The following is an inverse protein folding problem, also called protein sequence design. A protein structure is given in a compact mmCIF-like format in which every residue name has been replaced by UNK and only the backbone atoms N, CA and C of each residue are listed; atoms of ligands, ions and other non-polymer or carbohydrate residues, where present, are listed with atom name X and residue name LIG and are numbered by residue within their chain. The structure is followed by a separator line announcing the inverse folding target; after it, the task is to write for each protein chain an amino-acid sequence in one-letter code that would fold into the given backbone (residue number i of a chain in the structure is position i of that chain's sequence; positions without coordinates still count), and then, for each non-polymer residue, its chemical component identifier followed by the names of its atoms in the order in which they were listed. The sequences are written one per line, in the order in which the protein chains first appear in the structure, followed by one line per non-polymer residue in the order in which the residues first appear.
data_IF_792643697178
#
_entry.id   IF_792643697178
#
_cell.length_a   1.000
_cell.length_b   1.000
_cell.length_c   1.000
_cell.angle_alpha   90.00
_cell.angle_beta   90.00
_cell.angle_gamma   90.00
#
_symmetry.space_group_name_H-M   'P 1'
#
loop_
_entity.id
_entity.type
_entity.pdbx_description
1 polymer ?
#
# COMPACT_ATOMS: atom_id res chain seq x y z
N UNK A 1 -9.10 1.25 10.65
CA UNK A 1 -8.90 1.35 8.95
C UNK A 1 -9.15 1.08 7.90
N UNK A 2 -9.40 1.65 7.04
CA UNK A 2 -10.41 0.69 5.72
C UNK A 2 -9.26 0.77 4.98
N UNK A 3 -9.89 -0.25 4.12
CA UNK A 3 -8.79 -1.13 2.94
C UNK A 3 -9.54 -1.05 1.76
N UNK A 4 -8.66 -1.24 0.61
CA UNK A 4 -9.14 -1.32 -1.06
C UNK A 4 -7.85 -1.69 -1.46
N UNK A 5 -7.62 -2.80 -3.08
CA UNK A 5 -7.38 -3.70 -3.66
C UNK A 5 -7.30 -2.80 -4.78
N UNK A 6 -5.76 -2.52 -5.44
CA UNK A 6 -5.59 -2.03 -6.47
C UNK A 6 -4.91 -3.25 -7.80
N UNK A 7 -5.15 -3.12 -8.65
CA UNK A 7 -4.51 -3.81 -9.99
C UNK A 7 -2.86 -2.96 -10.00
N UNK A 8 -1.90 -3.84 -9.75
CA UNK A 8 -0.76 -3.32 -9.81
C UNK A 8 -0.46 -3.75 -11.35
N UNK A 9 0.94 -2.41 -11.57
CA UNK A 9 0.98 -1.98 -13.36
C UNK A 9 1.36 -3.46 -13.44
N UNK A 10 0.87 -3.30 -14.96
CA UNK A 10 1.10 -4.65 -16.05
C UNK A 10 2.64 -4.54 -16.47
N UNK A 11 2.94 -5.80 -16.60
CA UNK A 11 4.65 -6.06 -17.26
C UNK A 11 4.28 -5.78 -18.78
N UNK A 12 5.27 -5.20 -19.68
CA UNK A 12 5.02 -4.64 -20.77
C UNK A 12 5.97 -6.47 -21.64
N UNK A 13 4.97 -6.78 -22.85
CA UNK A 13 4.90 -7.89 -23.09
C UNK A 13 6.28 -8.16 -24.09
N UNK A 14 7.05 -8.95 -23.68
CA UNK A 14 8.22 -9.21 -24.48
C UNK A 14 8.87 -8.95 -23.48
N UNK A 15 8.95 -8.11 -22.15
CA UNK A 15 9.87 -7.35 -21.48
C UNK A 15 10.05 -7.62 -20.23
N UNK A 16 10.93 -7.67 -19.30
CA UNK A 16 10.70 -7.67 -17.98
C UNK A 16 10.91 -6.13 -17.35
N UNK A 17 9.93 -5.59 -17.53
CA UNK A 17 9.56 -4.32 -17.11
C UNK A 17 8.04 -3.93 -16.87
N UNK A 18 7.99 -3.28 -15.83
CA UNK A 18 6.51 -2.86 -15.44
C UNK A 18 6.24 -1.22 -16.09
N UNK A 19 4.81 -0.75 -16.70
CA UNK A 19 4.65 0.17 -16.99
C UNK A 19 4.83 1.09 -16.58
N UNK A 20 4.33 1.18 -15.17
CA UNK A 20 4.56 2.16 -13.75
C UNK A 20 6.38 2.53 -13.63
N UNK A 21 7.21 2.05 -13.97
CA UNK A 21 8.46 2.41 -14.12
C UNK A 21 8.88 3.73 -14.33
N UNK A 22 8.56 4.70 -15.36
CA UNK A 22 8.69 5.76 -15.59
C UNK A 22 8.09 6.63 -14.43
N UNK A 23 7.76 6.07 -13.54
CA UNK A 23 6.67 6.68 -12.26
C UNK A 23 7.45 6.32 -10.97
N UNK A 24 8.61 5.54 -11.53
CA UNK A 24 9.15 4.33 -10.16
C UNK A 24 8.86 3.29 -9.39
N UNK A 25 7.46 3.16 -10.02
CA UNK A 25 6.59 2.46 -9.28
C UNK A 25 4.85 2.78 -8.72
N UNK A 26 5.30 2.41 -7.56
CA UNK A 26 4.17 3.16 -6.71
C UNK A 26 4.83 3.86 -5.19
N UNK A 27 4.30 5.20 -4.88
CA UNK A 27 4.75 6.25 -4.29
C UNK A 27 3.37 7.20 -3.62
N UNK A 28 3.02 6.60 -2.56
CA UNK A 28 2.21 7.25 -1.83
C UNK A 28 3.37 8.43 -0.78
N UNK A 29 2.14 9.21 -0.16
CA UNK A 29 2.39 10.63 0.51
C UNK A 29 3.03 10.07 2.14
N UNK A 30 4.33 9.83 2.90
CA UNK A 30 4.21 9.31 4.35
C UNK A 30 3.65 10.54 4.88
N UNK A 31 3.14 11.39 4.37
CA UNK A 31 2.83 12.43 5.48
C UNK A 31 0.77 12.50 5.45
N UNK A 32 0.49 11.42 4.51
CA UNK A 32 -1.32 11.17 4.68
C UNK A 32 -1.03 9.59 5.05
N UNK A 33 -2.83 9.48 5.36
CA UNK A 33 -2.77 8.29 6.31
C UNK A 33 -2.51 7.31 5.71
N UNK A 34 -2.26 7.11 4.08
CA UNK A 34 -2.51 6.05 3.28
C UNK A 34 -1.25 4.46 3.78
N UNK A 35 -1.25 3.62 3.44
CA UNK A 35 -0.17 2.47 3.53
C UNK A 35 -0.53 1.70 3.01
N UNK A 36 0.41 0.72 1.82
CA UNK A 36 0.72 -0.56 1.51
C UNK A 36 0.68 -1.37 3.08
N UNK A 37 -0.51 -2.45 3.17
CA UNK A 37 -0.69 -3.53 3.75
C UNK A 37 0.59 -4.44 4.70
N UNK A 38 0.70 -5.04 5.24
CA UNK A 38 1.97 -5.93 5.49
C UNK A 38 1.24 -7.56 4.91
N UNK A 39 -0.22 -7.90 4.33
CA UNK A 39 -0.85 -8.84 3.79
C UNK A 39 0.23 -8.85 2.08
N UNK A 40 0.77 -7.97 1.53
CA UNK A 40 1.00 -8.46 0.42
C UNK A 40 2.09 -9.27 0.26
N UNK A 41 2.22 -9.48 -0.84
CA UNK A 41 3.89 -10.44 -1.35
C UNK A 41 4.45 -9.70 -2.61
N UNK A 42 5.32 -8.98 -2.42
CA UNK A 42 5.77 -8.45 -3.59
C UNK A 42 6.85 -9.22 -4.54
N UNK A 43 6.91 -9.81 -5.24
CA UNK A 43 7.68 -10.65 -6.73
C UNK A 43 8.52 -9.56 -7.42
N UNK A 44 9.61 -9.44 -7.20
CA UNK A 44 10.25 -8.23 -7.88
C UNK A 44 11.29 -9.03 -8.90
N UNK A 45 11.20 -8.34 -9.87
CA UNK A 45 11.64 -9.08 -11.32
C UNK A 45 12.59 -7.91 -11.99
N UNK A 46 13.75 -8.65 -12.60
CA UNK A 46 14.54 -8.47 -13.09
C UNK A 46 15.42 -7.23 -12.50
N UNK A 47 16.01 -7.43 -11.52
CA UNK A 47 16.82 -7.03 -10.72
C UNK A 47 18.40 -6.90 -10.53
N UNK A 48 19.31 -5.77 -10.47
CA UNK A 48 20.15 -5.77 -10.50
C UNK A 48 21.00 -6.54 -8.67
N UNK A 49 21.96 -6.67 -8.88
CA UNK A 49 22.80 -7.67 -8.25
C UNK A 49 23.47 -6.83 -6.43
N UNK A 50 22.71 -5.62 -6.39
CA UNK A 50 22.93 -4.49 -5.47
C UNK A 50 22.00 -5.07 -4.40
N UNK A 51 21.01 -5.68 -4.84
CA UNK A 51 19.48 -6.07 -4.09
C UNK A 51 19.70 -7.21 -3.39
N UNK A 52 21.26 -8.16 -3.61
CA UNK A 52 21.42 -8.90 -2.62
C UNK A 52 21.72 -8.49 -1.40
N UNK A 53 22.33 -7.48 -1.08
CA UNK A 53 22.56 -7.05 -0.10
C UNK A 53 21.23 -6.25 0.68
N UNK A 54 20.08 -6.42 0.15
CA UNK A 54 18.85 -6.50 0.74
C UNK A 54 18.08 -7.31 1.55
N UNK A 55 17.25 -7.26 2.52
CA UNK A 55 16.70 -8.08 3.39
C UNK A 55 15.63 -8.94 2.64
N UNK A 56 15.71 -9.32 1.22
CA UNK A 56 14.89 -9.55 -0.02
C UNK A 56 14.98 -11.30 -0.24
N UNK A 57 14.38 -11.84 -0.29
CA UNK A 57 14.53 -13.52 -0.31
C UNK A 57 14.79 -13.19 -1.73
N UNK A 58 16.05 -13.91 -2.48
CA UNK A 58 16.70 -13.82 -3.75
C UNK A 58 17.08 -14.96 -3.88
N UNK A 59 16.35 -16.08 -3.08
CA UNK A 59 16.98 -17.50 -3.61
C UNK A 59 15.92 -18.39 -4.70
N UNK A 60 16.81 -19.13 -5.34
CA UNK A 60 16.25 -19.89 -6.37
C UNK A 60 14.75 -20.53 -5.44
N UNK A 61 14.43 -21.24 -4.05
CA UNK A 61 13.34 -21.70 -3.70
C UNK A 61 12.51 -20.01 -3.62
N UNK A 62 12.87 -19.35 -3.53
CA UNK A 62 12.07 -18.32 -3.62
C UNK A 62 10.48 -18.18 -4.52
N UNK A 63 9.64 -17.25 -3.52
CA UNK A 63 8.12 -17.40 -4.56
C UNK A 63 8.21 -16.63 -6.51
N UNK A 64 8.99 -15.82 -5.96
CA UNK A 64 9.39 -15.37 -7.22
C UNK A 64 9.86 -16.26 -8.14
N UNK A 65 11.30 -17.29 -7.78
CA UNK A 65 11.43 -18.02 -8.97
C UNK A 65 10.33 -18.96 -9.25
N UNK A 66 9.38 -19.43 -8.21
CA UNK A 66 8.18 -19.85 -8.59
C UNK A 66 7.19 -18.88 -9.67
N UNK A 67 7.09 -18.39 -9.63
CA UNK A 67 6.08 -17.33 -10.50
C UNK A 67 6.77 -17.18 -11.86
N UNK A 68 8.13 -16.77 -11.65
CA UNK A 68 8.71 -16.43 -13.20
C UNK A 68 8.69 -17.77 -13.60
N UNK A 69 8.85 -19.37 -13.57
CA UNK A 69 8.82 -20.57 -13.91
C UNK A 69 7.69 -20.70 -14.40
N UNK A 70 6.28 -20.63 -13.82
CA UNK A 70 5.31 -20.75 -14.02
C UNK A 70 4.88 -19.92 -14.54
N UNK A 71 4.68 -18.85 -15.23
CA UNK A 71 3.91 -17.64 -15.91
C UNK A 71 4.55 -17.37 -17.17
N UNK A 72 4.04 -17.85 -18.36
CA UNK A 72 5.06 -17.46 -19.78
C UNK A 72 4.56 -15.61 -20.10
N UNK A 73 3.79 -14.91 -19.56
CA UNK A 73 3.54 -13.86 -20.14
C UNK A 73 4.99 -12.59 -19.45
N UNK A 74 5.68 -13.72 -18.56
CA UNK A 74 6.68 -12.81 -17.96
C UNK A 74 8.05 -13.44 -17.87
N UNK A 75 8.02 -14.69 -19.37
CA UNK A 75 9.13 -15.43 -19.49
C UNK A 75 10.44 -14.43 -19.92
N UNK A 76 10.35 -13.41 -20.27
CA UNK A 76 11.07 -12.42 -20.63
C UNK A 76 12.11 -11.76 -18.97
N UNK A 77 11.90 -12.25 -18.53
CA UNK A 77 12.37 -12.10 -16.57
C UNK A 77 13.16 -13.25 -16.20
N UNK A 78 13.02 -14.67 -16.67
CA UNK A 78 13.71 -15.46 -16.35
C UNK A 78 15.38 -15.27 -17.11
N UNK A 79 15.74 -14.66 -17.86
CA UNK A 79 16.93 -14.35 -18.29
C UNK A 79 17.58 -13.10 -17.72
N UNK A 80 16.79 -12.14 -16.47
CA UNK A 80 17.23 -11.38 -15.47
C UNK A 80 17.92 -11.91 -14.35
N UNK A 81 18.72 -10.60 -14.01
CA UNK A 81 20.15 -11.35 -13.30
C UNK A 81 19.71 -11.97 -11.98
N UNK A 82 18.63 -10.92 -11.35
CA UNK A 82 18.37 -11.57 -9.72
C UNK A 82 16.59 -11.16 -10.18
N UNK A 83 15.81 -12.17 -9.06
CA UNK A 83 14.76 -12.15 -8.72
C UNK A 83 14.60 -12.35 -6.86
N UNK A 84 13.54 -11.27 -6.81
CA UNK A 84 13.32 -11.49 -5.71
C UNK A 84 12.01 -11.36 -4.53
N UNK A 85 11.57 -11.76 -3.79
CA UNK A 85 10.22 -12.35 -2.90
C UNK A 85 10.93 -11.22 -1.84
N UNK A 86 10.01 -10.44 -1.09
CA UNK A 86 9.39 -9.97 -0.12
C UNK A 86 8.23 -9.38 0.50
N UNK A 87 8.03 -9.57 1.90
CA UNK A 87 6.23 -9.71 2.23
C UNK A 87 6.47 -8.38 2.68
N UNK A 88 5.59 -7.33 2.21
CA UNK A 88 5.19 -5.89 3.22
C UNK A 88 5.09 -6.44 4.76
N UNK A 89 5.28 -4.85 4.91
CA UNK A 89 5.52 -4.94 6.89
C UNK A 89 6.29 -4.22 7.14
N UNK A 90 6.18 -3.53 8.14
CA UNK A 90 7.57 -2.62 8.22
C UNK A 90 7.50 -1.29 7.74
N UNK A 91 8.37 0.27 8.33
CA UNK A 91 8.30 1.14 8.09
C UNK A 91 8.99 1.46 6.83
N UNK A 92 9.97 0.53 5.92
CA UNK A 92 10.47 0.73 4.67
C UNK A 92 10.05 0.83 3.53
N UNK A 93 8.48 0.26 3.46
CA UNK A 93 8.12 -0.01 2.59
C UNK A 93 6.59 0.24 2.44
N UNK A 94 6.04 0.59 3.84
CA UNK A 94 4.84 0.80 3.87
C UNK A 94 3.91 2.37 3.04
N UNK A 95 4.98 2.94 2.50
CA UNK A 95 4.72 4.09 1.35
C UNK A 95 5.24 3.91 -0.04
N UNK A 96 5.88 3.13 -0.26
CA UNK A 96 6.35 2.89 -1.80
C UNK A 96 6.80 1.49 -1.83
N UNK A 97 6.67 0.59 -3.22
CA UNK A 97 6.99 -0.37 -4.41
C UNK A 97 7.97 0.59 -5.51
N UNK A 98 9.15 0.52 -5.27
CA UNK A 98 9.91 1.41 -6.15
C UNK A 98 10.57 0.04 -7.14
N UNK A 99 10.12 0.82 -8.57
CA UNK A 99 11.52 0.18 -9.49
C UNK A 99 12.14 1.30 -10.29
N UNK A 100 13.44 0.58 -10.62
CA UNK A 100 14.30 1.71 -11.44
C UNK A 100 15.31 0.73 -11.62
N UNK A 101 16.13 0.94 -12.89
CA UNK A 101 17.36 0.44 -13.54
C UNK A 101 18.36 0.22 -12.35
N UNK A 102 18.82 1.00 -10.99
CA UNK A 102 19.64 0.62 -9.83
C UNK A 102 19.18 -0.39 -9.26
N UNK A 103 17.59 -1.13 -9.42
CA UNK A 103 16.79 -1.65 -8.42
C UNK A 103 16.29 -3.07 -9.38
N UNK A 104 15.41 -2.72 -9.08
CA UNK A 104 14.43 -4.10 -9.82
C UNK A 104 13.34 -2.92 -11.25
N UNK A 105 13.69 -3.74 -12.42
CA UNK A 105 12.90 -3.33 -13.83
C UNK A 105 11.10 -3.52 -13.60
N UNK A 106 11.03 -4.41 -12.68
CA UNK A 106 9.42 -5.08 -12.64
C UNK A 106 9.49 -5.40 -11.43
N UNK A 107 7.74 -5.63 -10.66
CA UNK A 107 7.08 -6.09 -9.79
C UNK A 107 5.90 -6.76 -10.06
N UNK A 108 5.39 -7.52 -9.18
CA UNK A 108 4.04 -7.90 -8.85
C UNK A 108 3.66 -8.07 -7.54
N UNK A 109 2.02 -8.54 -7.48
CA UNK A 109 1.97 -7.65 -5.91
C UNK A 109 1.38 -9.25 -5.60
N UNK A 110 0.75 -9.55 -4.94
CA UNK A 110 -0.30 -10.48 -4.25
C UNK A 110 -1.01 -10.38 -3.06
N UNK A 111 -1.72 -10.35 -2.81
CA UNK A 111 -2.88 -9.72 -1.24
C UNK A 111 -3.15 -11.03 -0.61
N UNK A 112 -2.16 -11.52 0.36
CA UNK A 112 -2.81 -12.94 1.53
C UNK A 112 -1.97 -13.77 0.45
N UNK A 113 -0.88 -13.91 -0.34
CA UNK A 113 -0.49 -14.85 -0.74
C UNK A 113 -0.15 -15.97 -0.12
N UNK A 114 -0.34 -17.64 -0.17
CA UNK A 114 0.14 -18.60 0.08
C UNK A 114 1.04 -19.16 -0.48
N UNK A 115 2.16 -19.09 -0.65
CA UNK A 115 3.26 -19.42 -0.99
C UNK A 115 3.89 -20.84 -0.94
N UNK A 116 2.53 -21.99 -0.77
CA UNK A 116 2.38 -23.20 -0.14
C UNK A 116 1.96 -23.87 -1.26
N UNK A 117 1.39 -22.94 -1.69
CA UNK A 117 0.27 -23.39 -2.90
C UNK A 117 1.06 -23.01 -4.56
N UNK A 118 0.53 -23.90 -5.46
CA UNK A 118 1.59 -23.81 -6.74
C UNK A 118 0.86 -22.46 -8.16
N UNK A 119 1.22 -21.52 -8.58
CA UNK A 119 1.62 -20.70 -8.82
C UNK A 119 -0.18 -20.40 -9.36
N UNK A 120 -0.64 -21.71 -10.13
CA UNK A 120 -2.21 -21.74 -10.92
C UNK A 120 -3.15 -21.28 -9.79
N UNK A 121 -2.43 -21.14 -8.63
CA UNK A 121 -3.77 -21.22 -7.36
C UNK A 121 -3.97 -20.16 -6.94
N UNK A 122 -2.55 -19.38 -6.70
CA UNK A 122 -2.93 -18.04 -6.86
C UNK A 122 -3.97 -17.24 -6.88
N UNK A 123 -4.22 -15.92 -5.86
CA UNK A 123 -4.75 -14.80 -6.33
C UNK A 123 -4.38 -14.23 -7.18
N UNK A 124 -5.48 -13.46 -8.43
CA UNK A 124 -4.95 -12.87 -9.17
C UNK A 124 -4.02 -10.98 -8.37
N UNK A 125 -2.67 -10.82 -9.56
CA UNK A 125 -2.37 -10.07 -8.66
C UNK A 125 -2.97 -8.76 -8.43
N UNK A 126 -2.68 -8.31 -7.26
CA UNK A 126 -3.06 -7.14 -6.35
C UNK A 126 -2.24 -6.65 -5.19
N UNK A 127 -2.37 -5.20 -5.42
CA UNK A 127 -2.20 -4.52 -3.96
C UNK A 127 -2.89 -3.86 -2.77
N UNK A 128 -3.19 -4.54 -2.07
CA UNK A 128 -3.56 -3.73 -0.68
C UNK A 128 -2.93 -3.06 -0.03
N UNK A 129 -4.32 -1.72 0.26
CA UNK A 129 -3.30 -0.43 0.38
C UNK A 129 -4.61 -0.17 1.27
N UNK A 130 -4.57 0.23 2.72
CA UNK A 130 -5.04 0.92 4.19
C UNK A 130 -5.12 2.36 3.87
N UNK A 131 -6.49 2.80 5.01
CA UNK A 131 -5.70 4.58 5.24
C UNK A 131 -6.79 4.49 6.70
N UNK A 132 -6.47 5.03 7.20
CA UNK A 132 -7.16 5.46 8.85
C UNK A 132 -8.62 6.79 8.04
N UNK A 133 -9.45 6.68 8.77
CA UNK A 133 -10.35 7.53 8.59
C UNK A 133 -10.59 8.73 8.64
N UNK A 134 -10.95 9.91 8.12
CA UNK A 134 -10.32 10.88 8.50
C UNK A 134 -10.75 11.55 10.00
N UNK A 135 -10.56 12.09 10.86
CA UNK A 135 -10.75 12.71 12.03
C UNK A 135 -11.65 13.84 11.78
N UNK A 136 -12.75 14.46 12.47
CA UNK A 136 -12.94 15.51 13.35
C UNK A 136 -11.99 16.92 12.35
N UNK A 137 -13.14 17.38 11.92
CA UNK A 137 -12.51 18.55 10.70
C UNK A 137 -11.92 19.49 11.78
N UNK A 138 -10.45 20.61 11.71
CA UNK A 138 -9.78 21.41 12.18
C UNK A 138 -10.61 22.54 12.20
N UNK A 139 -10.49 23.20 13.52
CA UNK A 139 -11.08 24.55 13.70
C UNK A 139 -10.00 25.54 14.70
N UNK A 140 -11.00 26.94 13.99
CA UNK A 140 -10.17 27.76 14.77
C UNK A 140 -10.92 28.33 16.52
N UNK A 141 -12.96 28.17 15.51
CA UNK A 141 -13.30 29.22 16.50
C UNK A 141 -14.85 27.93 16.62
N UNK A 142 -15.64 28.27 17.15
CA UNK A 142 -17.17 27.50 16.92
C UNK A 142 -17.71 27.66 15.48
N UNK A 143 -17.37 28.60 15.07
CA UNK A 143 -17.98 29.10 13.52
C UNK A 143 -17.27 28.08 12.93
N UNK A 144 -16.61 27.61 12.37
CA UNK A 144 -16.00 26.42 11.57
C UNK A 144 -16.58 25.37 11.85
N UNK A 145 -17.33 24.90 12.93
CA UNK A 145 -17.92 23.76 13.29
C UNK A 145 -19.83 23.85 12.85
N UNK A 146 -20.51 22.87 12.88
CA UNK A 146 -21.51 22.93 13.09
C UNK A 146 -22.15 22.88 14.35
N UNK A 147 -22.58 23.96 15.30
CA UNK A 147 -23.32 24.56 16.47
C UNK A 147 -24.24 23.82 16.82
N UNK A 148 -25.23 23.11 16.20
CA UNK A 148 -26.14 22.34 16.50
C UNK A 148 -25.39 20.88 16.83
N UNK A 149 -24.54 20.49 16.01
CA UNK A 149 -24.06 18.88 16.35
C UNK A 149 -22.41 18.80 16.91
N UNK A 150 -21.90 20.11 16.79
CA UNK A 150 -20.50 19.76 17.14
C UNK A 150 -20.03 21.13 18.06
N UNK A 151 -18.74 20.89 18.44
CA UNK A 151 -18.11 21.80 19.68
C UNK A 151 -16.98 21.61 19.49
N UNK A 152 -16.24 23.41 19.01
CA UNK A 152 -14.90 23.55 18.54
C UNK A 152 -13.72 23.38 20.03
N UNK A 153 -13.09 22.33 20.16
CA UNK A 153 -12.56 21.91 21.09
C UNK A 153 -10.89 21.45 20.89
N UNK A 154 -10.06 21.43 22.18
CA UNK A 154 -8.79 21.33 21.55
C UNK A 154 -8.65 19.61 21.43
N UNK A 155 -7.81 18.96 20.64
CA UNK A 155 -7.63 17.83 20.20
C UNK A 155 -6.42 17.12 20.95
N UNK A 156 -7.03 16.65 22.36
CA UNK A 156 -5.84 16.39 23.23
C UNK A 156 -4.91 15.17 22.44
N UNK A 157 -4.84 14.61 21.33
CA UNK A 157 -4.05 13.64 20.94
C UNK A 157 -2.86 14.49 20.16
N UNK A 158 -3.50 15.85 19.99
CA UNK A 158 -2.25 16.57 19.16
C UNK A 158 -1.34 17.23 19.91
N UNK A 159 -0.19 16.90 19.72
CA UNK A 159 1.09 17.80 20.62
C UNK A 159 1.42 19.35 20.30
N UNK A 160 0.78 19.46 19.36
CA UNK A 160 0.57 21.20 18.51
C UNK A 160 -0.77 22.05 19.07
N UNK A 161 -1.48 21.79 20.25
CA UNK A 161 -2.89 22.06 20.01
C UNK A 161 -3.74 22.69 19.47
N UNK A 162 -4.02 21.78 18.20
CA UNK A 162 -4.71 21.74 16.95
C UNK A 162 -6.52 21.36 17.83
N UNK A 163 -7.42 22.09 16.98
CA UNK A 163 -8.47 22.51 17.71
C UNK A 163 -9.66 22.06 16.61
N UNK A 164 -10.28 20.62 17.05
CA UNK A 164 -11.36 20.11 15.94
C UNK A 164 -12.71 20.08 16.40
N UNK A 165 -13.83 20.17 15.58
CA UNK A 165 -15.10 19.94 15.90
C UNK A 165 -15.64 18.69 16.07
N UNK A 166 -15.77 18.40 17.54
CA UNK A 166 -16.13 17.16 18.40
C UNK A 166 -17.78 17.03 18.50
N UNK A 167 -18.09 15.96 18.16
CA UNK A 167 -19.59 15.38 18.45
C UNK A 167 -20.04 15.51 19.80
N UNK A 168 -21.40 16.45 19.68
CA UNK A 168 -21.80 16.91 20.87
C UNK A 168 -22.75 15.82 21.46
N UNK A 169 -22.82 15.29 22.80
CA UNK A 169 -23.73 14.43 23.13
C UNK A 169 -23.23 12.38 22.52
N UNK A 170 -24.21 12.19 22.37
CA UNK A 170 -24.53 10.92 21.65
C UNK A 170 -23.99 10.60 20.24
N UNK A 171 -23.87 12.16 19.43
CA UNK A 171 -23.57 11.72 18.03
C UNK A 171 -22.25 11.21 18.00
N UNK A 172 -22.00 10.70 16.75
CA UNK A 172 -20.43 10.49 16.38
C UNK A 172 -20.06 10.79 14.86
N UNK A 173 -18.74 10.78 15.38
CA UNK A 173 -18.56 11.80 13.41
C UNK A 173 -18.40 10.79 12.46
N UNK A 174 -19.25 10.90 11.14
CA UNK A 174 -18.61 10.03 10.10
C UNK A 174 -17.51 10.80 9.35
N UNK A 175 -16.85 9.79 8.82
CA UNK A 175 -15.90 10.66 8.54
C UNK A 175 -16.05 10.60 6.57
N UNK A 176 -16.99 10.02 6.40
CA UNK A 176 -17.35 9.96 4.61
C UNK A 176 -18.35 11.20 4.25
N UNK A 177 -19.53 11.31 5.31
CA UNK A 177 -20.26 12.51 5.22
C UNK A 177 -19.23 13.84 5.55
N UNK A 178 -18.18 14.00 6.50
CA UNK A 178 -17.92 14.63 7.48
C UNK A 178 -19.05 15.32 8.50
N UNK A 179 -19.70 15.02 9.06
CA UNK A 179 -20.39 15.47 9.78
C UNK A 179 -21.21 14.68 11.12
N UNK A 180 -21.29 15.20 12.27
CA UNK A 180 -21.81 14.15 13.10
C UNK A 180 -23.13 14.26 13.06
N UNK A 181 -23.08 12.69 13.43
CA UNK A 181 -24.60 12.27 13.44
C UNK A 181 -24.76 10.88 14.08
N UNK A 182 -26.04 10.69 14.17
CA UNK A 182 -26.35 9.45 14.92
C UNK A 182 -25.88 8.30 14.26
N UNK A 183 -25.47 7.22 15.47
CA UNK A 183 -24.52 5.83 15.05
C UNK A 183 -25.94 5.61 14.19
N UNK A 184 -25.89 4.96 13.08
CA UNK A 184 -26.36 3.78 12.15
C UNK A 184 -26.50 2.51 12.78
N UNK A 185 -27.20 1.71 13.42
CA UNK A 185 -26.85 0.62 13.48
C UNK A 185 -26.99 -0.78 12.59
#
# INVERSE_FOLDING_TARGET
TQRFIIQPASIIPKTCTTTDKIHQGIILNNTLPFNITSSNTIVYLNCTRTLLQSPLNCSAASACHAYINATDSISACQTGPVCCTYRTGGSSNSYQIRVRDTGCSAYSSFVNLDTGLSVNRWSRPGLEIQWLSPRETVCVSQKDCDAATSTCGVDGSSGNGIKRCFCNGELVWDPIQGVCTKSEL
#
